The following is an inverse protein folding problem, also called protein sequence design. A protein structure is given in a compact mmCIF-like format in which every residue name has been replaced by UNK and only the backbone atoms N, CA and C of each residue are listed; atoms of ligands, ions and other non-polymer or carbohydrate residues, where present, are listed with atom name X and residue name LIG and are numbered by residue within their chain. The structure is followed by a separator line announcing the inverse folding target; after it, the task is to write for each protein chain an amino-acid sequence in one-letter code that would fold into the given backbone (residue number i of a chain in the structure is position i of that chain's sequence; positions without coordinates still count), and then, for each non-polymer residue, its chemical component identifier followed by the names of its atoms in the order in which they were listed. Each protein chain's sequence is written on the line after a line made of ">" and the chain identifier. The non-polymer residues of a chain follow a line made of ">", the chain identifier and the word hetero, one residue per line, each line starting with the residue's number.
data_IF_725277835476
#
_entry.id   IF_725277835476
#
_cell.length_a   1.000
_cell.length_b   1.000
_cell.length_c   1.000
_cell.angle_alpha   90.00
_cell.angle_beta   90.00
_cell.angle_gamma   90.00
#
_symmetry.space_group_name_H-M   'P 1'
#
loop_
_entity.id
_entity.type
_entity.pdbx_description
1 polymer ?
#
# COMPACT_ATOMS: atom_id res chain seq x y z
N UNK A 1 -9.19 -18.41 6.45
CA UNK A 1 -8.72 -17.70 4.94
C UNK A 1 -8.46 -18.50 4.08
N UNK A 2 -9.44 -18.46 3.37
CA UNK A 2 -8.96 -19.66 1.63
C UNK A 2 -7.98 -18.58 0.68
N UNK A 3 -6.58 -19.16 0.48
CA UNK A 3 -5.73 -18.60 -0.47
C UNK A 3 -6.34 -19.17 -1.92
N UNK A 4 -5.93 -17.47 -2.54
CA UNK A 4 -6.49 -17.37 -3.77
C UNK A 4 -7.49 -16.26 -4.76
N UNK A 5 -8.63 -16.02 -3.43
CA UNK A 5 -9.30 -14.76 -3.98
C UNK A 5 -8.52 -13.73 -3.79
N UNK A 6 -7.75 -13.10 -4.93
CA UNK A 6 -7.50 -12.05 -4.97
C UNK A 6 -8.71 -10.66 -4.84
N UNK A 7 -8.57 -9.40 -4.19
CA UNK A 7 -10.24 -9.35 -3.84
C UNK A 7 -10.07 -8.16 -4.85
N UNK A 8 -8.84 -7.32 -5.58
CA UNK A 8 -9.07 -7.24 -7.05
C UNK A 8 -10.19 -7.58 -8.06
N UNK A 9 -10.81 -8.73 -8.30
CA UNK A 9 -12.10 -9.20 -8.97
C UNK A 9 -13.60 -9.50 -8.53
N UNK A 10 -13.14 -8.75 -7.24
CA UNK A 10 -14.94 -8.25 -6.23
C UNK A 10 -15.40 -6.84 -6.99
N UNK A 11 -16.43 -7.11 -7.75
CA UNK A 11 -16.96 -5.93 -8.30
C UNK A 11 -17.74 -4.71 -7.03
N UNK A 12 -17.41 -4.67 -5.97
CA UNK A 12 -17.86 -3.77 -4.87
C UNK A 12 -16.25 -3.33 -4.37
N UNK A 13 -15.33 -3.64 -5.04
CA UNK A 13 -13.83 -2.81 -4.79
C UNK A 13 -14.12 -2.15 -5.66
N UNK A 14 -14.90 -0.47 -5.31
CA UNK A 14 -15.00 0.30 -6.85
C UNK A 14 -13.87 1.52 -5.68
N UNK A 15 -13.51 2.32 -6.83
CA UNK A 15 -12.88 3.13 -6.17
C UNK A 15 -13.80 4.66 -6.15
N UNK A 16 -14.95 4.29 -6.27
CA UNK A 16 -16.00 5.28 -6.42
C UNK A 16 -15.96 6.03 -4.86
N UNK A 17 -15.71 5.24 -3.85
CA UNK A 17 -15.63 5.66 -2.54
C UNK A 17 -14.46 6.38 -1.74
N UNK A 18 -13.67 6.51 -2.72
CA UNK A 18 -12.10 7.45 -1.99
C UNK A 18 -12.60 8.80 -2.21
N UNK A 19 -12.20 9.18 -1.06
CA UNK A 19 -12.78 10.71 -0.83
C UNK A 19 -11.83 11.44 -1.07
N UNK A 20 -10.32 11.38 -0.23
CA UNK A 20 -9.13 11.79 -0.51
C UNK A 20 -8.06 10.58 -0.58
N UNK A 21 -7.41 11.27 -1.51
CA UNK A 21 -5.68 10.71 -1.49
C UNK A 21 -4.45 11.19 -1.80
N UNK A 22 -3.54 11.60 -1.00
CA UNK A 22 -2.67 12.24 -0.71
C UNK A 22 -1.07 11.31 -1.70
N UNK A 23 -0.53 11.22 -3.17
CA UNK A 23 0.55 10.53 -2.75
C UNK A 23 1.74 11.20 -2.36
N UNK A 24 1.70 12.40 -1.59
CA UNK A 24 2.97 13.77 -1.40
C UNK A 24 4.25 13.35 -2.06
N UNK A 25 3.60 13.41 -3.93
CA UNK A 25 4.67 13.78 -4.56
C UNK A 25 5.21 15.15 -5.08
N UNK A 26 5.74 15.70 -4.18
CA UNK A 26 6.31 17.07 -4.45
C UNK A 26 5.27 17.78 -4.50
N UNK A 27 3.99 17.29 -3.68
CA UNK A 27 2.57 18.68 -3.66
C UNK A 27 1.87 18.32 -3.09
N UNK A 28 1.03 18.73 -2.35
CA UNK A 28 0.42 19.04 -1.18
C UNK A 28 -1.31 18.59 -2.09
N UNK A 29 -1.70 18.59 -3.59
CA UNK A 29 -3.05 18.11 -3.79
C UNK A 29 -3.40 16.91 -3.80
N UNK A 30 -4.49 16.46 -3.12
CA UNK A 30 -4.97 15.55 -3.49
C UNK A 30 -5.43 14.72 -4.87
N UNK A 31 -5.61 13.63 -5.06
CA UNK A 31 -5.91 13.07 -6.65
C UNK A 31 -6.98 13.19 -6.83
N UNK A 32 -7.82 13.38 -6.09
CA UNK A 32 -9.68 13.36 -5.97
C UNK A 32 -9.80 14.75 -6.90
N UNK A 33 -8.75 15.96 -6.23
CA UNK A 33 -8.83 17.49 -6.40
C UNK A 33 -9.78 17.75 -5.76
N UNK A 34 -10.03 17.56 -4.50
CA UNK A 34 -11.12 17.80 -3.94
C UNK A 34 -11.03 18.08 -2.38
N UNK A 35 -9.64 18.07 -2.10
CA UNK A 35 -9.43 18.14 -0.69
C UNK A 35 -7.30 18.54 -0.49
N UNK A 36 -7.31 19.97 -1.32
CA UNK A 36 -5.93 20.20 -1.60
C UNK A 36 -5.43 20.57 0.15
N UNK A 37 -4.27 20.06 0.68
CA UNK A 37 -3.84 20.47 1.89
C UNK A 37 -3.06 21.50 1.92
N UNK A 38 -2.89 22.01 3.11
CA UNK A 38 -2.57 23.47 3.38
C UNK A 38 -1.57 23.08 4.41
N UNK A 39 -0.12 23.18 3.85
CA UNK A 39 0.90 23.20 5.10
C UNK A 39 1.55 24.43 5.86
N UNK A 40 1.92 23.90 7.20
CA UNK A 40 2.05 24.67 8.33
C UNK A 40 3.55 24.64 8.34
N UNK A 41 4.23 25.59 8.86
CA UNK A 41 5.67 25.55 9.11
C UNK A 41 6.81 24.89 7.97
N UNK A 42 6.25 24.73 7.07
CA UNK A 42 6.85 24.58 5.68
C UNK A 42 7.81 23.09 5.59
N UNK A 43 6.97 21.74 5.55
CA UNK A 43 7.14 20.79 5.45
C UNK A 43 7.68 20.56 4.36
N UNK A 44 8.90 19.22 4.07
CA UNK A 44 9.35 19.21 2.89
C UNK A 44 8.95 17.91 2.16
N UNK A 45 9.58 17.88 1.55
CA UNK A 45 9.47 16.04 0.67
C UNK A 45 10.67 15.34 0.74
N UNK A 46 10.98 14.56 0.72
CA UNK A 46 11.72 13.43 0.54
C UNK A 46 11.99 12.45 -0.87
N UNK A 47 12.93 12.04 -1.59
CA UNK A 47 13.03 11.53 -2.64
C UNK A 47 12.84 9.92 -2.65
N UNK A 48 12.82 9.62 -1.45
CA UNK A 48 12.94 7.97 -1.33
C UNK A 48 11.38 7.73 -0.33
N UNK A 49 10.35 8.30 -1.21
CA UNK A 49 9.13 7.93 -0.38
C UNK A 49 8.95 6.44 -0.50
N UNK A 50 7.61 6.05 0.46
CA UNK A 50 7.55 4.24 -0.18
C UNK A 50 7.19 4.19 -1.85
N UNK A 51 6.32 5.37 -1.92
CA UNK A 51 6.36 5.37 -4.11
C UNK A 51 7.13 6.79 -3.92
N UNK A 52 8.24 6.70 -4.83
CA UNK A 52 8.39 7.82 -5.64
C UNK A 52 8.86 9.20 -4.48
N UNK A 53 8.36 9.76 -3.81
CA UNK A 53 8.84 10.96 -2.45
C UNK A 53 6.91 10.80 -2.05
N UNK A 54 7.77 11.51 -0.30
CA UNK A 54 7.08 11.23 0.60
C UNK A 54 6.78 12.40 1.69
N UNK A 55 5.82 12.34 2.54
CA UNK A 55 6.41 13.85 2.80
C UNK A 55 6.76 13.87 4.17
N UNK A 56 7.76 14.54 4.80
CA UNK A 56 8.53 15.09 5.46
C UNK A 56 8.30 16.13 6.75
N UNK A 57 7.87 15.20 8.26
CA UNK A 57 7.69 16.09 9.29
C UNK A 57 8.29 16.01 10.33
N UNK A 58 8.56 17.29 10.70
CA UNK A 58 9.88 17.82 11.80
C UNK A 58 8.77 17.98 13.21
N UNK A 59 8.76 17.42 13.63
CA UNK A 59 8.55 17.70 15.42
C UNK A 59 8.82 18.45 16.13
N UNK A 60 9.80 18.89 16.24
CA UNK A 60 10.65 20.07 16.64
C UNK A 60 10.61 21.58 16.07
N UNK A 61 9.61 21.29 14.71
CA UNK A 61 9.43 22.35 14.05
C UNK A 61 7.88 22.64 13.84
N UNK A 62 7.34 21.97 14.62
CA UNK A 62 5.53 22.07 14.67
C UNK A 62 5.22 21.61 13.35
N UNK A 63 5.82 20.70 12.56
CA UNK A 63 5.15 20.57 10.93
C UNK A 63 4.20 20.14 10.80
N UNK A 64 3.29 20.20 10.54
CA UNK A 64 2.02 19.29 10.21
C UNK A 64 1.28 19.91 8.58
N UNK A 65 0.28 19.59 8.09
CA UNK A 65 -0.33 19.86 7.19
C UNK A 65 -2.32 19.86 7.45
N UNK A 66 -3.28 20.77 7.06
CA UNK A 66 -4.41 20.70 6.86
C UNK A 66 -5.34 20.69 6.01
N UNK A 67 -6.31 20.33 6.03
CA UNK A 67 -7.41 20.41 4.88
C UNK A 67 -8.94 20.48 5.34
N UNK A 68 -9.96 21.10 4.22
CA UNK A 68 -11.35 20.88 4.76
C UNK A 68 -11.91 19.70 5.09
N UNK A 69 -13.42 20.09 5.83
CA UNK A 69 -13.94 18.72 6.37
C UNK A 69 -13.79 18.00 5.25
N UNK A 70 -13.72 16.87 5.70
CA UNK A 70 -13.82 15.64 5.43
C UNK A 70 -15.21 14.72 5.68
N UNK A 71 -16.45 14.10 5.15
CA UNK A 71 -17.36 13.54 5.64
C UNK A 71 -17.10 12.24 6.65
N UNK A 72 -16.78 12.49 7.87
CA UNK A 72 -16.17 10.99 8.55
C UNK A 72 -17.43 11.13 9.83
N UNK A 73 -17.99 11.87 9.69
CA UNK A 73 -18.96 11.77 10.75
C UNK A 73 -20.04 11.40 11.13
N UNK A 74 -20.52 10.08 12.20
CA UNK A 74 -21.66 9.32 11.54
C UNK A 74 -21.34 8.51 10.30
N UNK A 75 -20.48 7.82 10.05
CA UNK A 75 -20.15 7.01 8.73
C UNK A 75 -19.12 6.08 9.20
N UNK A 76 -19.34 4.77 8.57
CA UNK A 76 -18.56 4.13 8.16
C UNK A 76 -17.06 4.45 7.47
N UNK A 77 -15.57 4.45 8.45
CA UNK A 77 -14.56 4.77 6.83
C UNK A 77 -13.28 3.96 6.91
N UNK A 78 -12.04 4.35 6.48
CA UNK A 78 -10.86 3.77 6.20
C UNK A 78 -9.73 4.72 6.25
N UNK A 79 -9.24 4.97 6.99
CA UNK A 79 -7.91 5.88 6.83
C UNK A 79 -6.97 5.10 6.78
N UNK A 80 -6.05 5.04 5.49
CA UNK A 80 -5.05 4.04 5.16
C UNK A 80 -3.73 4.94 4.90
N UNK A 81 -2.05 4.66 4.89
CA UNK A 81 -0.98 5.24 4.62
C UNK A 81 -0.17 4.24 4.99
N UNK A 82 1.24 5.00 4.68
CA UNK A 82 2.69 4.48 4.39
C UNK A 82 3.10 5.25 5.50
N UNK A 83 3.42 5.04 6.80
CA UNK A 83 4.73 5.72 7.59
C UNK A 83 6.15 5.42 7.87
N UNK A 84 6.83 6.13 7.96
CA UNK A 84 8.32 5.74 8.60
C UNK A 84 8.62 6.99 9.37
N UNK A 85 8.05 6.22 11.05
CA UNK A 85 8.85 7.37 12.07
C UNK A 85 10.01 7.08 12.21
N UNK A 86 10.72 8.15 12.49
CA UNK A 86 12.18 8.67 12.56
C UNK A 86 12.53 8.67 14.00
N UNK A 87 11.56 9.04 14.42
CA UNK A 87 11.82 9.31 16.11
C UNK A 87 9.90 9.27 16.84
N UNK A 88 10.35 9.84 18.56
CA UNK A 88 9.00 9.73 19.00
C UNK A 88 9.21 10.84 20.12
N UNK A 89 9.74 11.62 19.53
CA UNK A 89 9.90 12.99 20.60
C UNK A 89 8.84 13.48 21.49
N UNK A 90 7.86 12.60 21.31
CA UNK A 90 6.23 13.11 22.16
C UNK A 90 6.29 12.24 23.59
N UNK A 91 5.95 13.29 24.62
CA UNK A 91 5.89 12.44 26.01
C UNK A 91 4.79 11.33 25.84
N UNK A 92 3.76 11.34 24.86
CA UNK A 92 2.02 10.61 24.70
C UNK A 92 1.98 10.62 23.29
N UNK A 93 1.39 11.03 22.98
CA UNK A 93 0.87 10.81 21.79
C UNK A 93 1.74 11.68 20.04
N UNK A 94 1.51 10.58 19.16
CA UNK A 94 2.10 11.04 18.10
C UNK A 94 1.20 11.36 16.79
N UNK A 95 0.47 12.39 16.44
CA UNK A 95 -0.65 12.84 15.64
C UNK A 95 -0.39 11.78 14.50
N UNK A 96 -0.82 11.26 13.59
CA UNK A 96 -1.21 10.89 12.36
C UNK A 96 -2.24 11.69 11.62
N UNK A 97 -3.75 11.48 12.23
CA UNK A 97 -4.35 12.14 11.19
C UNK A 97 -5.60 12.73 12.74
N UNK A 98 -5.87 13.75 12.61
CA UNK A 98 -6.95 14.35 13.21
C UNK A 98 -8.00 14.99 12.73
N UNK A 99 -9.77 14.55 13.37
CA UNK A 99 -10.84 15.32 13.14
C UNK A 99 -11.27 15.85 14.60
N UNK A 100 -10.98 16.53 14.95
CA UNK A 100 -11.34 17.52 16.39
C UNK A 100 -12.15 18.91 16.70
N UNK A 101 -13.29 18.29 17.35
CA UNK A 101 -13.89 19.80 17.66
C UNK A 101 -14.13 19.61 19.24
N UNK A 102 -13.32 18.63 20.22
CA UNK A 102 -13.78 18.93 21.28
C UNK A 102 -13.45 17.34 21.77
N UNK A 103 -12.66 17.71 22.88
CA UNK A 103 -12.11 16.31 23.92
C UNK A 103 -13.15 15.64 25.03
N UNK A 104 -14.70 15.87 24.31
CA UNK A 104 -15.36 15.08 24.78
C UNK A 104 -15.85 13.77 24.16
N UNK A 105 -16.40 12.52 25.02
CA UNK A 105 -16.65 11.69 24.14
C UNK A 105 -17.44 12.06 22.85
N UNK A 106 -16.98 11.05 22.22
CA UNK A 106 -17.18 10.71 20.63
C UNK A 106 -17.44 11.77 19.43
N UNK A 107 -16.10 12.76 20.00
CA UNK A 107 -16.63 14.21 19.22
C UNK A 107 -14.80 14.86 18.70
N UNK A 108 -13.90 13.52 18.75
CA UNK A 108 -12.50 13.77 18.58
C UNK A 108 -12.17 12.30 17.69
N UNK A 109 -11.81 12.23 16.04
CA UNK A 109 -11.11 11.18 15.79
C UNK A 109 -9.69 11.30 15.82
N UNK A 110 -8.85 10.81 16.55
CA UNK A 110 -7.62 10.70 16.86
C UNK A 110 -7.28 9.43 17.09
N UNK A 111 -6.33 9.96 15.31
CA UNK A 111 -5.04 8.81 14.58
C UNK A 111 -4.02 8.86 15.46
N UNK A 112 -3.29 7.83 15.97
CA UNK A 112 -1.76 8.18 16.19
C UNK A 112 -1.03 6.98 16.83
N UNK A 113 0.05 7.49 16.86
CA UNK A 113 1.46 6.68 17.36
C UNK A 113 1.14 7.07 19.35
N UNK A 114 0.65 6.24 20.07
CA UNK A 114 0.43 6.64 21.20
C UNK A 114 1.95 5.61 22.08
N UNK A 115 1.96 6.71 23.42
CA UNK A 115 3.36 5.52 24.27
C UNK A 115 2.62 5.12 24.75
N UNK A 116 2.31 3.72 25.16
CA UNK A 116 1.56 3.07 26.25
C UNK A 116 2.93 2.19 26.63
N UNK A 117 2.98 2.37 28.38
CA UNK A 117 4.59 2.44 29.16
C UNK A 117 5.71 1.53 27.88
N UNK A 118 5.87 2.90 27.35
CA UNK A 118 7.37 2.82 26.66
C UNK A 118 7.09 2.15 25.03
N UNK A 119 5.91 1.28 25.04
CA UNK A 119 6.31 0.89 23.98
C UNK A 119 5.35 2.06 22.90
N UNK A 120 5.06 1.98 21.40
CA UNK A 120 4.88 3.21 20.64
C UNK A 120 3.90 2.45 20.00
N UNK A 121 2.03 2.44 20.09
CA UNK A 121 1.15 1.70 19.24
C UNK A 121 0.47 2.91 18.39
N UNK A 122 0.09 1.84 17.61
CA UNK A 122 -1.33 2.46 16.80
C UNK A 122 -2.38 2.87 17.61
N UNK A 123 -2.95 4.07 17.69
CA UNK A 123 -4.59 4.38 18.48
C UNK A 123 -5.40 4.77 17.98
N UNK A 124 -6.85 4.48 17.41
CA UNK A 124 -7.71 5.40 17.43
C UNK A 124 -8.65 5.63 18.26
N UNK A 125 -8.98 6.57 18.47
CA UNK A 125 -10.28 7.26 19.49
C UNK A 125 -10.99 8.10 19.19
N UNK A 126 -12.45 7.86 19.89
CA UNK A 126 -13.09 9.17 19.81
C UNK A 126 -13.25 10.10 20.63
N UNK A 127 -12.30 10.01 21.54
CA UNK A 127 -11.92 10.81 22.51
C UNK A 127 -13.31 10.27 23.76
N UNK A 128 -13.56 8.57 23.98
CA UNK A 128 -13.87 8.28 25.22
C UNK A 128 -13.18 6.53 24.99
N UNK A 129 -14.16 6.15 23.40
CA UNK A 129 -14.10 4.88 22.99
C UNK A 129 -12.68 4.92 22.39
N UNK A 130 -12.17 3.62 22.55
CA UNK A 130 -10.81 3.67 21.61
C UNK A 130 -10.53 2.51 21.27
N UNK A 131 -9.51 2.68 20.52
CA UNK A 131 -8.43 1.01 20.08
C UNK A 131 -7.27 1.54 19.82
N UNK A 132 -6.34 0.32 20.07
CA UNK A 132 -5.11 0.32 20.77
C UNK A 132 -4.60 -1.15 19.83
N UNK A 133 -3.59 -0.78 19.38
CA UNK A 133 -2.85 -2.02 18.73
C UNK A 133 -1.84 -3.00 19.09
N UNK A 134 -1.88 -4.05 19.61
CA UNK A 134 -0.84 -5.20 20.47
C UNK A 134 0.62 -4.96 19.76
N UNK A 135 0.76 -4.46 18.65
CA UNK A 135 2.46 -4.26 18.35
C UNK A 135 2.77 -2.91 18.29
N UNK A 136 3.41 -2.35 18.24
CA UNK A 136 4.74 -1.55 18.13
C UNK A 136 5.00 -1.01 16.89
N UNK A 137 5.01 0.58 16.80
CA UNK A 137 5.33 0.53 15.31
C UNK A 137 6.92 0.77 15.65
N UNK A 138 7.62 0.17 14.46
CA UNK A 138 8.69 0.10 14.20
C UNK A 138 9.32 1.75 13.76
N UNK A 139 10.57 2.25 13.87
CA UNK A 139 11.42 3.32 13.96
C UNK A 139 12.07 2.82 12.45
N UNK A 140 12.21 3.89 11.56
CA UNK A 140 12.98 3.84 10.32
C UNK A 140 12.88 2.63 9.38
N UNK A 141 11.50 2.18 9.26
CA UNK A 141 10.88 1.16 8.60
C UNK A 141 9.48 1.70 7.72
N UNK A 142 9.44 2.03 6.28
CA UNK A 142 8.29 2.03 5.81
C UNK A 142 7.18 0.76 6.52
N UNK A 143 6.04 1.14 6.72
CA UNK A 143 4.93 0.31 7.52
C UNK A 143 3.69 0.83 6.95
N UNK A 144 2.53 -0.02 6.52
CA UNK A 144 1.24 0.21 6.44
C UNK A 144 0.50 0.34 7.29
N UNK A 145 -0.43 0.81 7.51
CA UNK A 145 -1.24 1.46 8.59
C UNK A 145 -2.61 1.63 8.42
N UNK A 146 -3.35 0.76 8.50
CA UNK A 146 -5.27 1.55 8.36
C UNK A 146 -5.92 1.24 9.38
N UNK A 147 -6.36 2.15 9.89
CA UNK A 147 -7.79 2.64 10.50
C UNK A 147 -8.52 2.45 9.95
N UNK A 148 -9.67 1.52 10.22
CA UNK A 148 -11.35 1.46 9.75
C UNK A 148 -11.86 1.40 10.92
N UNK A 149 -13.12 1.95 10.70
CA UNK A 149 -14.66 2.16 11.66
C UNK A 149 -15.96 1.71 10.77
N UNK A 150 -16.46 0.24 11.24
CA UNK A 150 -17.48 0.00 10.62
C UNK A 150 -18.65 0.40 11.30
N UNK A 151 -20.03 1.41 10.75
CA UNK A 151 -20.54 2.30 11.93
C UNK A 151 -21.90 1.01 11.91
N UNK A 152 -21.85 -0.11 10.72
CA UNK A 152 -23.31 -0.84 11.24
C UNK A 152 -22.91 -1.60 12.49
N UNK A 153 -21.30 -2.34 12.82
CA UNK A 153 -21.31 -3.10 13.19
C UNK A 153 -20.24 -2.41 14.86
N UNK A 154 -20.47 -0.83 14.85
CA UNK A 154 -19.37 -0.29 15.44
C UNK A 154 -17.77 -0.78 15.88
N UNK A 155 -17.51 -1.43 14.77
CA UNK A 155 -16.24 -1.99 14.84
C UNK A 155 -15.16 -1.16 14.58
N UNK A 156 -13.82 -0.88 15.68
CA UNK A 156 -12.70 -0.23 15.55
C UNK A 156 -11.62 -1.03 14.84
N UNK A 157 -11.01 -1.57 13.57
CA UNK A 157 -9.99 -2.09 13.79
C UNK A 157 -8.68 -1.37 13.15
N UNK A 158 -7.48 -1.88 13.58
CA UNK A 158 -6.19 -1.23 13.47
C UNK A 158 -5.34 -2.65 12.43
N UNK A 159 -5.00 -1.98 11.42
CA UNK A 159 -4.26 -3.18 11.02
C UNK A 159 -2.88 -2.14 10.41
N UNK A 160 -1.80 -3.35 10.69
CA UNK A 160 -0.22 -3.41 10.31
C UNK A 160 0.34 -4.36 9.09
N UNK A 161 0.78 -3.57 8.02
CA UNK A 161 1.28 -4.80 7.18
C UNK A 161 0.29 -5.16 6.51
N UNK A 162 -1.15 -5.15 6.73
CA UNK A 162 -2.13 -5.59 6.23
C UNK A 162 -2.59 -6.99 7.52
N UNK A 163 -2.04 -6.91 8.47
CA UNK A 163 -2.71 -7.80 9.64
C UNK A 163 -3.13 -7.03 10.70
N UNK A 164 -4.26 -8.02 10.86
CA UNK A 164 -5.32 -6.79 11.79
C UNK A 164 -4.68 -6.93 13.36
N UNK A 165 -4.33 -5.90 14.02
CA UNK A 165 -3.32 -5.53 15.36
C UNK A 165 -4.31 -5.34 16.51
N UNK A 166 -5.45 -4.22 16.18
CA UNK A 166 -6.43 -3.61 17.28
C UNK A 166 -7.89 -4.25 17.00
N UNK A 167 -8.56 -4.06 17.34
CA UNK A 167 -9.89 -4.64 17.65
C UNK A 167 -10.58 -4.12 19.01
N UNK A 168 -11.34 -2.99 18.72
CA UNK A 168 -12.66 -2.57 19.60
C UNK A 168 -14.11 -2.47 19.18
N UNK A 169 -14.81 -2.19 19.44
CA UNK A 169 -16.40 -2.16 19.90
C UNK A 169 -16.71 -0.69 20.33
N UNK A 170 -17.12 0.57 19.46
CA UNK A 170 -17.42 1.84 20.21
C UNK A 170 -18.98 1.59 20.73
N UNK A 171 -19.18 2.19 21.60
CA UNK A 171 -20.58 2.46 21.95
C UNK A 171 -21.28 3.45 20.73
N UNK A 172 -20.94 4.55 20.44
CA UNK A 172 -21.03 5.43 19.57
C UNK A 172 -20.43 5.59 18.39
N UNK A 173 -20.66 5.74 16.86
CA UNK A 173 -20.00 6.22 15.99
C UNK A 173 -19.46 7.78 15.91
N UNK A 174 -18.26 8.42 15.46
CA UNK A 174 -17.87 9.55 15.46
C UNK A 174 -19.01 11.04 15.47
N UNK A 175 -19.51 11.88 16.63
CA UNK A 175 -20.52 12.77 16.58
C UNK A 175 -19.99 14.26 16.79
N UNK A 176 -18.66 14.56 16.40
CA UNK A 176 -18.29 15.94 16.02
C UNK A 176 -18.67 16.21 15.32
N UNK A 177 -18.63 17.79 15.27
CA UNK A 177 -19.05 18.76 14.09
C UNK A 177 -17.93 18.72 12.97
N UNK A 178 -18.46 19.44 11.74
CA UNK A 178 -17.77 19.64 10.81
C UNK A 178 -16.72 20.57 11.06
N UNK A 179 -15.11 20.26 10.81
CA UNK A 179 -14.16 20.62 11.11
C UNK A 179 -12.99 20.76 9.96
N UNK A 180 -11.72 21.48 10.32
CA UNK A 180 -10.75 20.74 9.47
C UNK A 180 -9.90 19.49 9.72
N UNK A 181 -9.72 18.30 8.97
CA UNK A 181 -9.07 17.68 8.75
C UNK A 181 -7.17 17.63 9.24
N UNK A 182 -6.69 17.35 9.48
CA UNK A 182 -5.29 17.97 10.45
C UNK A 182 -4.52 16.55 9.86
N UNK A 183 -3.08 16.34 9.47
CA UNK A 183 -2.26 15.53 9.47
C UNK A 183 -0.79 15.82 10.19
N UNK A 184 -0.33 15.00 10.65
CA UNK A 184 0.85 14.86 11.11
C UNK A 184 0.50 16.04 13.08
N UNK A 185 -0.71 16.44 13.22
CA UNK A 185 -0.48 17.52 14.43
C UNK A 185 -2.32 17.14 14.72
N UNK A 186 -2.94 17.28 16.19
CA UNK A 186 -4.11 17.20 16.03
C UNK A 186 -4.38 18.35 17.51
N UNK A 187 -5.16 19.32 17.00
CA UNK A 187 -5.01 20.37 18.16
C UNK A 187 -5.89 20.27 19.42
N UNK A 188 -6.63 19.46 19.72
CA UNK A 188 -7.22 19.49 20.97
C UNK A 188 -6.82 18.50 22.03
N UNK A 189 -5.80 17.67 21.64
CA UNK A 189 -4.47 17.02 22.39
C UNK A 189 -3.80 17.72 22.58
N UNK A 190 -3.31 19.20 21.68
CA UNK A 190 -1.82 19.79 22.39
C UNK A 190 -2.35 20.76 23.24
N UNK A 191 -3.68 20.97 22.74
CA UNK A 191 -4.38 22.05 24.31
C UNK A 191 -3.93 21.30 25.60
N UNK A 192 -4.50 20.03 26.02
CA UNK A 192 -4.92 19.17 27.17
C UNK A 192 -3.36 18.64 27.32
N UNK A 193 -2.71 18.17 26.68
CA UNK A 193 -1.53 17.53 27.20
C UNK A 193 -0.07 17.48 26.43
N UNK A 194 -0.11 18.63 25.83
CA UNK A 194 1.64 18.78 25.14
C UNK A 194 1.49 18.41 23.96
N UNK A 195 2.86 18.71 23.45
CA UNK A 195 3.00 18.80 21.98
C UNK A 195 3.16 17.11 21.24
N UNK A 196 2.19 16.86 20.09
CA UNK A 196 1.65 16.00 19.53
C UNK A 196 2.36 15.28 18.00
N UNK A 197 3.08 16.39 17.70
CA UNK A 197 3.49 16.55 16.11
C UNK A 197 4.20 15.33 15.82
N UNK A 198 3.70 14.59 14.29
CA UNK A 198 4.31 13.31 13.86
C UNK A 198 5.95 13.52 13.29
N UNK A 199 6.65 12.86 13.79
CA UNK A 199 8.21 13.05 13.61
C UNK A 199 8.96 11.90 12.29
N UNK A 200 8.66 12.44 11.37
CA UNK A 200 8.84 11.10 9.77
C UNK A 200 8.22 11.06 8.66
N UNK A 201 8.39 10.38 8.05
CA UNK A 201 7.63 10.44 6.78
C UNK A 201 6.39 9.72 5.87
N UNK A 202 5.26 10.53 5.75
CA UNK A 202 4.06 9.91 5.24
C UNK A 202 3.90 9.91 3.90
N UNK A 203 3.19 8.40 3.14
CA UNK A 203 3.17 8.17 1.83
C UNK A 203 1.87 7.34 1.74
N UNK A 204 1.11 7.97 0.53
CA UNK A 204 0.16 6.97 0.04
C UNK A 204 -1.27 7.51 1.06
N UNK A 205 -1.08 8.61 1.84
CA UNK A 205 -2.52 8.88 2.28
C UNK A 205 -3.99 8.32 1.77
N UNK A 206 -4.32 7.88 1.95
CA UNK A 206 -5.82 7.40 1.72
C UNK A 206 -6.92 7.52 2.50
N UNK A 207 -8.25 8.14 2.35
CA UNK A 207 -9.34 8.40 2.88
C UNK A 207 -10.60 7.73 2.00
N UNK A 208 -11.14 6.67 2.97
CA UNK A 208 -12.41 6.00 1.82
C UNK A 208 -13.18 5.63 2.88
N UNK A 209 -14.67 6.19 2.17
CA UNK A 209 -16.06 6.36 3.08
C UNK A 209 -16.59 4.75 2.87
N UNK A 210 -16.09 4.04 3.41
CA UNK A 210 -16.48 2.52 3.57
C UNK A 210 -15.52 2.04 4.64
N UNK A 211 -16.06 0.86 5.33
CA UNK A 211 -15.39 0.09 6.06
C UNK A 211 -14.68 -1.12 4.93
N UNK A 212 -13.25 -1.02 5.06
CA UNK A 212 -12.54 -1.55 3.75
C UNK A 212 -12.62 -3.01 4.39
N UNK A 213 -12.50 -3.87 3.82
CA UNK A 213 -12.03 -5.99 4.31
C UNK A 213 -10.92 -5.77 4.52
N UNK A 214 -10.93 -7.29 5.45
CA UNK A 214 -9.27 -7.00 5.21
C UNK A 214 -8.51 -8.11 4.37
N UNK A 215 -8.97 -8.24 3.46
CA UNK A 215 -8.17 -8.87 2.58
C UNK A 215 -7.85 -7.16 1.44
N UNK A 216 -8.41 -6.38 1.28
CA UNK A 216 -8.27 -4.77 0.05
C UNK A 216 -7.00 -4.19 1.13
N UNK A 217 -7.12 -4.08 2.17
CA UNK A 217 -5.99 -3.95 3.17
C UNK A 217 -4.77 -4.78 3.17
N UNK A 218 -4.77 -6.08 3.18
CA UNK A 218 -3.61 -6.69 3.17
C UNK A 218 -3.21 -6.25 1.55
N UNK A 219 -4.18 -6.54 0.18
CA UNK A 219 -3.53 -6.02 -1.14
C UNK A 219 -3.09 -4.79 -0.69
N UNK A 220 -2.96 -3.91 -0.59
CA UNK A 220 -2.76 -2.44 -0.34
C UNK A 220 -1.49 -2.41 0.59
N UNK A 221 -1.35 -3.32 1.49
CA UNK A 221 -0.15 -3.51 2.21
C UNK A 221 1.21 -3.85 1.67
N UNK A 222 0.40 -5.32 0.72
CA UNK A 222 1.28 -6.32 0.54
C UNK A 222 1.43 -6.07 -1.32
N UNK A 223 0.72 -5.52 -2.14
CA UNK A 223 0.84 -6.23 -3.46
C UNK A 223 1.66 -5.08 -4.12
N UNK A 224 2.85 -5.70 -4.73
CA UNK A 224 4.04 -4.88 -5.10
C UNK A 224 3.22 -3.90 -6.27
N UNK A 225 2.99 -4.76 -7.59
CA UNK A 225 2.07 -4.48 -8.74
C UNK A 225 1.21 -5.19 -9.24
N UNK A 226 0.25 -4.50 -10.29
CA UNK A 226 -0.70 -5.24 -10.95
C UNK A 226 -0.81 -4.85 -11.83
N UNK A 227 -1.22 -6.13 -12.85
CA UNK A 227 -1.73 -5.51 -14.14
C UNK A 227 -2.66 -6.31 -14.80
N UNK A 228 -4.16 -6.02 -15.15
CA UNK A 228 -5.24 -6.91 -15.67
C UNK A 228 -4.89 -7.36 -17.13
N UNK A 229 -4.23 -5.76 -17.66
CA UNK A 229 -4.64 -5.66 -19.30
C UNK A 229 -5.75 -5.62 -20.23
N UNK A 230 -6.85 -5.39 -19.06
CA UNK A 230 -7.97 -5.24 -19.97
C UNK A 230 -8.55 -3.79 -20.31
N UNK A 231 -7.93 -2.57 -20.13
CA UNK A 231 -8.14 -0.90 -20.02
C UNK A 231 -7.04 -1.09 -21.46
N UNK A 232 -7.17 -1.29 -22.82
CA UNK A 232 -6.46 -0.58 -23.70
C UNK A 232 -6.83 1.05 -24.07
N UNK A 233 -5.82 1.60 -24.58
CA UNK A 233 -4.72 1.47 -24.79
C UNK A 233 -3.80 1.65 -23.22
N UNK A 234 -4.06 1.86 -22.22
CA UNK A 234 -3.09 2.32 -21.14
C UNK A 234 -2.43 0.94 -20.03
N UNK A 235 -1.30 0.80 -20.01
CA UNK A 235 -0.91 0.02 -19.28
C UNK A 235 -0.08 0.51 -18.16
N UNK A 236 -1.45 1.29 -17.06
CA UNK A 236 -0.84 1.12 -15.86
C UNK A 236 -0.71 0.37 -14.93
N UNK A 237 -0.35 0.31 -13.62
CA UNK A 237 -0.62 -0.21 -12.62
C UNK A 237 -1.81 -0.34 -12.04
N UNK A 238 -2.32 -1.40 -12.23
CA UNK A 238 -3.86 -1.58 -11.16
C UNK A 238 -3.67 -1.86 -10.23
N UNK A 239 -2.60 -1.82 -9.46
CA UNK A 239 -2.29 -2.48 -8.03
C UNK A 239 -2.77 -0.70 -6.90
N UNK A 240 -2.45 -0.91 -5.82
CA UNK A 240 -2.71 0.15 -5.19
C UNK A 240 -1.19 1.30 -5.35
N UNK A 241 -0.39 0.94 -5.98
CA UNK A 241 1.11 1.86 -5.90
C UNK A 241 0.71 2.53 -6.89
N UNK A 242 -0.08 2.33 -7.96
CA UNK A 242 -0.28 3.04 -9.20
C UNK A 242 1.19 3.50 -10.37
N UNK A 243 2.02 2.30 -10.32
CA UNK A 243 3.25 2.59 -10.90
C UNK A 243 2.92 2.91 -12.26
N UNK A 244 3.78 3.53 -12.99
CA UNK A 244 4.20 3.44 -14.40
C UNK A 244 5.19 2.84 -15.04
N UNK A 245 4.36 2.60 -15.98
CA UNK A 245 5.30 1.19 -16.42
C UNK A 245 5.37 2.16 -18.33
N UNK A 246 6.70 1.35 -18.97
CA UNK A 246 7.34 1.97 -19.91
C UNK A 246 7.01 0.15 -21.07
N UNK A 247 6.67 0.62 -22.35
CA UNK A 247 6.36 -0.50 -22.96
C UNK A 247 7.25 -0.55 -24.56
N UNK A 248 7.83 -1.66 -24.70
CA UNK A 248 8.40 -1.44 -26.06
C UNK A 248 7.86 -2.61 -26.91
N UNK A 249 7.05 -2.45 -28.41
CA UNK A 249 6.72 -3.66 -29.64
C UNK A 249 5.62 -4.37 -28.95
N UNK A 250 4.63 -3.70 -27.78
CA UNK A 250 3.90 -4.38 -27.22
C UNK A 250 2.42 -4.22 -27.80
N UNK A 251 1.70 -5.09 -28.29
CA UNK A 251 0.02 -4.86 -28.84
C UNK A 251 -0.83 -5.58 -27.75
N UNK A 252 -2.24 -4.96 -27.87
CA UNK A 252 -3.20 -5.54 -26.87
C UNK A 252 -4.15 -6.58 -28.07
N UNK A 253 -4.56 -7.80 -27.44
CA UNK A 253 -5.23 -8.89 -27.77
C UNK A 253 -6.48 -8.71 -26.94
N UNK A 254 -7.64 -9.41 -28.08
CA UNK A 254 -9.08 -9.68 -27.13
C UNK A 254 -9.38 -11.18 -27.01
N UNK A 255 -8.24 -11.96 -26.63
CA UNK A 255 -8.29 -13.36 -26.74
C UNK A 255 -7.01 -13.46 -25.28
N UNK A 256 -7.56 -13.00 -24.49
CA UNK A 256 -7.30 -12.77 -22.88
C UNK A 256 -7.37 -14.12 -22.33
N UNK A 257 -7.31 -14.27 -21.04
CA UNK A 257 -7.17 -15.22 -20.08
C UNK A 257 -9.26 -14.75 -19.56
N UNK A 258 -9.09 -13.91 -19.25
CA UNK A 258 -10.49 -13.63 -18.29
C UNK A 258 -11.14 -12.32 -19.98
N UNK A 259 -10.32 -11.02 -20.53
CA UNK A 259 -11.06 -10.50 -21.61
C UNK A 259 -9.71 -9.91 -22.57
N UNK A 260 -8.76 -9.16 -22.16
CA UNK A 260 -7.64 -8.80 -22.76
C UNK A 260 -6.74 -9.26 -22.55
N UNK A 261 -5.71 -9.39 -23.08
CA UNK A 261 -3.80 -9.51 -22.63
C UNK A 261 -3.01 -8.64 -23.68
N UNK A 262 -1.76 -8.36 -23.12
CA UNK A 262 -0.95 -7.99 -23.91
C UNK A 262 0.28 -8.79 -24.78
N UNK A 263 0.64 -8.81 -25.67
CA UNK A 263 1.21 -9.53 -26.86
C UNK A 263 2.55 -9.03 -26.99
N UNK A 264 3.52 -10.02 -26.96
CA UNK A 264 4.63 -9.92 -27.17
C UNK A 264 5.56 -10.31 -28.48
N UNK A 265 5.44 -9.93 -29.69
CA UNK A 265 5.18 -10.25 -31.05
C UNK A 265 7.10 -10.25 -31.43
N UNK A 266 7.95 -9.21 -31.09
CA UNK A 266 9.36 -8.95 -31.62
C UNK A 266 10.58 -9.52 -30.65
N UNK A 267 11.53 -9.99 -30.63
CA UNK A 267 12.04 -10.10 -30.05
C UNK A 267 13.06 -9.45 -29.15
N UNK A 268 12.65 -8.20 -29.46
CA UNK A 268 12.66 -7.01 -28.19
C UNK A 268 11.39 -6.04 -27.61
N UNK A 269 10.41 -7.20 -27.58
CA UNK A 269 9.39 -6.58 -26.90
C UNK A 269 9.39 -6.79 -25.43
N UNK A 270 8.44 -5.71 -24.58
CA UNK A 270 8.61 -5.86 -23.48
C UNK A 270 8.00 -4.87 -22.69
N UNK A 271 7.65 -5.21 -21.88
CA UNK A 271 7.31 -4.63 -20.47
C UNK A 271 7.92 -4.02 -19.37
N UNK A 272 8.03 -2.74 -18.96
CA UNK A 272 9.09 -2.20 -17.55
C UNK A 272 8.44 -1.41 -17.06
N UNK A 273 8.57 -2.36 -15.70
CA UNK A 273 7.54 -1.20 -14.19
C UNK A 273 9.16 -1.06 -13.33
N UNK A 274 8.99 0.34 -13.04
CA UNK A 274 10.20 0.55 -11.97
C UNK A 274 9.59 0.73 -11.06
N UNK A 275 10.13 1.41 -9.99
CA UNK A 275 9.88 1.78 -8.11
C UNK A 275 9.04 0.69 -7.41
N UNK A 276 9.36 -0.59 -7.80
CA UNK A 276 8.73 -1.39 -7.17
C UNK A 276 9.19 -1.57 -5.70
N UNK A 277 8.66 -1.29 -4.55
CA UNK A 277 8.69 -1.21 -3.31
C UNK A 277 8.79 -3.07 -2.06
N UNK A 278 8.13 -4.21 -3.01
CA UNK A 278 7.89 -5.00 -2.46
C UNK A 278 8.51 -6.43 -3.21
N UNK A 279 9.72 -6.04 -4.05
CA UNK A 279 10.46 -7.11 -5.22
C UNK A 279 12.02 -6.70 -5.08
N UNK A 280 12.38 -7.49 -5.13
CA UNK A 280 14.26 -7.32 -5.26
C UNK A 280 14.56 -6.69 -3.87
N UNK A 281 13.99 -7.05 -2.76
CA UNK A 281 14.91 -6.68 -1.19
C UNK A 281 15.18 -7.92 -0.93
N UNK A 282 16.40 -7.69 -0.41
CA UNK A 282 16.94 -9.17 0.43
C UNK A 282 16.31 -9.32 1.45
N UNK A 283 16.40 -10.83 1.94
CA UNK A 283 14.88 -11.65 2.67
C UNK A 283 13.88 -11.23 3.04
N UNK A 284 13.39 -10.76 1.86
CA UNK A 284 12.17 -9.86 1.52
C UNK A 284 11.51 -11.40 0.85
N UNK A 285 9.95 -11.82 1.46
CA UNK A 285 9.76 -12.95 0.91
C UNK A 285 8.46 -12.06 0.06
N UNK A 286 8.12 -13.26 -0.68
CA UNK A 286 7.68 -12.56 -2.36
C UNK A 286 6.42 -13.98 -3.13
N UNK A 287 6.09 -13.09 -4.14
CA UNK A 287 5.49 -14.51 -4.71
C UNK A 287 4.72 -13.53 -6.33
N UNK A 288 4.91 -14.30 -7.29
CA UNK A 288 4.98 -13.37 -8.69
C UNK A 288 3.91 -14.26 -9.55
N UNK A 289 2.71 -14.24 -9.44
CA UNK A 289 1.70 -14.80 -10.21
C UNK A 289 1.04 -14.63 -11.66
N UNK A 290 1.17 -14.63 -12.76
CA UNK A 290 0.73 -14.73 -14.19
C UNK A 290 0.16 -15.69 -14.78
N UNK A 291 -0.78 -14.89 -15.91
CA UNK A 291 -0.98 -16.22 -16.85
C UNK A 291 -0.59 -16.21 -18.29
N UNK A 292 0.18 -16.88 -18.90
CA UNK A 292 0.78 -17.11 -20.01
C UNK A 292 -0.18 -17.78 -21.50
N UNK A 293 0.50 -17.57 -22.51
CA UNK A 293 -0.10 -18.66 -23.67
C UNK A 293 1.31 -18.10 -24.79
N UNK A 294 1.93 -19.09 -24.26
CA UNK A 294 3.68 -19.17 -25.00
C UNK A 294 3.23 -19.74 -26.88
N UNK A 295 3.62 -18.75 -27.82
CA UNK A 295 4.13 -18.84 -28.84
C UNK A 295 5.52 -19.43 -29.09
N UNK A 296 6.41 -19.03 -28.38
CA UNK A 296 7.96 -20.41 -28.21
C UNK A 296 7.93 -20.44 -26.62
N UNK A 297 8.59 -21.29 -26.55
CA UNK A 297 9.30 -22.35 -25.28
C UNK A 297 10.66 -21.84 -24.96
N UNK A 298 11.23 -20.34 -25.26
CA UNK A 298 12.53 -19.93 -25.06
C UNK A 298 12.49 -18.66 -24.46
N UNK A 299 13.48 -18.16 -23.81
CA UNK A 299 13.78 -16.71 -23.27
C UNK A 299 13.10 -16.84 -21.76
N UNK A 300 13.44 -15.45 -20.83
CA UNK A 300 12.45 -14.92 -19.67
C UNK A 300 11.82 -14.44 -20.28
N UNK A 301 10.38 -14.99 -19.09
CA UNK A 301 9.46 -13.80 -18.97
C UNK A 301 9.19 -12.85 -17.98
N UNK A 302 9.90 -12.74 -16.70
CA UNK A 302 9.99 -11.84 -15.26
C UNK A 302 11.24 -11.85 -15.47
N UNK A 303 12.08 -10.68 -15.60
CA UNK A 303 13.51 -10.45 -15.59
C UNK A 303 13.40 -9.69 -14.35
N UNK A 304 14.56 -8.96 -13.86
CA UNK A 304 14.58 -8.25 -12.45
C UNK A 304 15.95 -7.68 -12.13
N UNK A 305 15.66 -6.50 -12.36
CA UNK A 305 16.77 -5.53 -12.18
C UNK A 305 16.91 -4.36 -10.78
N UNK A 306 17.77 -4.02 -10.86
CA UNK A 306 18.58 -2.81 -9.88
C UNK A 306 18.45 -1.72 -10.75
N UNK A 307 18.36 -1.93 -11.57
CA UNK A 307 18.63 -0.75 -13.31
C UNK A 307 17.71 -0.54 -14.48
N UNK A 308 16.86 0.59 -15.03
CA UNK A 308 16.12 0.20 -15.77
C UNK A 308 16.58 -0.49 -16.88
N UNK A 309 17.77 -0.02 -17.68
CA UNK A 309 18.57 -0.64 -18.33
C UNK A 309 19.21 -2.31 -18.37
N UNK A 310 18.62 -2.92 -17.36
CA UNK A 310 18.77 -4.03 -17.32
C UNK A 310 19.98 -4.89 -16.89
N UNK A 311 20.99 -3.44 -15.83
CA UNK A 311 22.02 -3.68 -15.81
C UNK A 311 22.23 -3.67 -14.00
N UNK A 312 23.83 -3.85 -13.52
CA UNK A 312 23.88 -3.93 -11.87
C UNK A 312 23.80 -5.22 -11.21
N UNK A 313 22.56 -5.63 -10.15
CA UNK A 313 22.29 -6.56 -9.72
C UNK A 313 20.88 -6.78 -10.81
N UNK A 314 21.01 -8.26 -11.53
CA UNK A 314 19.81 -8.58 -12.24
C UNK A 314 19.99 -9.95 -12.53
N UNK A 315 18.47 -10.50 -12.67
CA UNK A 315 18.37 -11.85 -12.53
C UNK A 315 16.94 -12.47 -13.21
N UNK A 316 16.96 -13.50 -13.86
CA UNK A 316 15.63 -14.36 -14.53
C UNK A 316 14.63 -15.08 -13.72
N UNK A 317 13.83 -14.38 -13.29
CA UNK A 317 13.05 -14.95 -12.17
C UNK A 317 12.29 -16.31 -12.77
N UNK A 318 11.48 -15.84 -14.25
CA UNK A 318 10.77 -16.72 -14.72
C UNK A 318 11.32 -17.00 -16.07
N UNK A 319 11.24 -18.10 -16.76
CA UNK A 319 11.63 -18.47 -17.98
C UNK A 319 11.35 -19.66 -18.43
N UNK A 320 12.01 -19.92 -19.61
CA UNK A 320 11.67 -21.45 -20.29
C UNK A 320 13.10 -22.46 -20.14
N UNK A 321 13.31 -23.45 -19.47
CA UNK A 321 14.37 -24.46 -19.67
C UNK A 321 14.58 -24.75 -20.96
N UNK A 322 15.32 -24.87 -21.64
CA UNK A 322 15.83 -25.73 -23.12
C UNK A 322 15.11 -26.97 -23.43
N UNK A 323 14.29 -27.76 -22.20
CA UNK A 323 13.18 -28.76 -22.93
C UNK A 323 12.03 -27.93 -23.04
N UNK A 324 11.42 -26.83 -22.58
CA UNK A 324 9.86 -26.14 -22.86
C UNK A 324 9.39 -26.11 -21.44
N UNK A 325 10.06 -26.81 -20.33
CA UNK A 325 9.49 -26.36 -19.05
C UNK A 325 9.92 -25.28 -18.33
N UNK A 326 8.52 -24.69 -17.63
CA UNK A 326 8.66 -23.28 -16.85
C UNK A 326 10.35 -23.68 -15.83
N UNK A 327 10.88 -22.83 -15.99
CA UNK A 327 11.68 -22.14 -14.77
C UNK A 327 11.34 -21.41 -13.54
N UNK A 328 11.24 -21.57 -12.24
CA UNK A 328 11.61 -20.16 -11.35
C UNK A 328 13.08 -20.20 -10.76
N UNK A 329 13.40 -18.57 -10.35
CA UNK A 329 14.81 -18.68 -9.86
C UNK A 329 15.04 -17.79 -9.42
N UNK A 330 15.37 -18.03 -7.96
CA UNK A 330 16.30 -16.93 -6.84
C UNK A 330 17.32 -16.62 -6.96
N UNK A 331 17.90 -15.92 -6.11
CA UNK A 331 19.26 -15.54 -5.68
C UNK A 331 19.47 -15.33 -4.26
N UNK A 332 20.38 -16.18 -3.34
CA UNK A 332 20.20 -16.14 -1.90
C UNK A 332 22.14 -16.02 -2.02
N UNK A 333 22.94 -15.48 -2.79
CA UNK A 333 24.08 -15.83 -2.69
C UNK A 333 24.79 -17.02 -3.82
N UNK A 334 23.87 -17.87 -4.38
CA UNK A 334 23.69 -19.18 -4.83
C UNK A 334 22.30 -19.11 -6.14
N UNK A 335 22.50 -19.13 -7.32
CA UNK A 335 21.87 -19.33 -8.08
C UNK A 335 20.81 -20.42 -7.38
N UNK A 336 19.27 -20.60 -7.41
CA UNK A 336 18.68 -21.40 -6.91
C UNK A 336 17.48 -21.56 -8.16
N UNK A 337 16.96 -22.71 -8.57
CA UNK A 337 16.05 -22.92 -9.58
C UNK A 337 15.53 -24.04 -9.45
N UNK A 338 14.21 -23.69 -9.90
CA UNK A 338 12.51 -25.15 -10.04
C UNK A 338 12.26 -25.41 -11.31
N UNK A 339 12.23 -26.29 -11.65
CA UNK A 339 11.16 -26.73 -12.89
C UNK A 339 9.93 -27.16 -12.61
N UNK A 340 9.00 -26.58 -13.16
CA UNK A 340 7.82 -26.70 -13.43
C UNK A 340 7.82 -28.10 -14.31
N UNK A 341 6.73 -28.65 -14.96
CA UNK A 341 6.41 -29.60 -16.14
C UNK A 341 6.64 -28.70 -17.17
N UNK A 342 7.35 -29.82 -18.29
CA UNK A 342 7.49 -29.04 -19.82
C UNK A 342 5.83 -28.85 -20.11
N UNK A 343 5.48 -27.66 -20.88
CA UNK A 343 4.68 -27.25 -21.00
C UNK A 343 4.54 -27.56 -23.23
N UNK A 344 3.84 -26.92 -23.80
CA UNK A 344 3.61 -26.89 -24.88
C UNK A 344 3.10 -25.55 -25.61
N UNK A 345 3.59 -25.13 -26.78
CA UNK A 345 3.39 -23.98 -27.41
C UNK A 345 1.57 -24.34 -27.91
N UNK A 346 0.59 -23.59 -27.32
CA UNK A 346 -0.68 -24.59 -27.49
C UNK A 346 -1.53 -23.03 -27.40
N UNK A 347 -2.80 -23.29 -27.83
CA UNK A 347 -3.89 -22.21 -27.61
C UNK A 347 -4.66 -22.23 -25.92
N UNK A 348 -3.89 -22.55 -25.28
CA UNK A 348 -4.30 -22.71 -23.84
C UNK A 348 -3.62 -21.53 -22.98
N UNK A 349 -4.54 -20.88 -22.24
CA UNK A 349 -3.39 -20.33 -20.78
C UNK A 349 -2.59 -21.47 -19.78
N UNK A 350 -1.86 -20.60 -19.48
CA UNK A 350 -1.17 -21.38 -18.30
C UNK A 350 -1.04 -20.36 -16.92
N UNK A 351 -1.03 -20.79 -15.77
CA UNK A 351 -1.33 -20.08 -14.59
C UNK A 351 0.05 -20.64 -14.19
N UNK A 352 0.85 -19.43 -13.76
CA UNK A 352 2.52 -19.82 -13.05
C UNK A 352 2.45 -18.49 -11.67
N UNK A 353 2.96 -19.36 -10.65
CA UNK A 353 2.74 -18.87 -9.32
C UNK A 353 4.30 -19.46 -9.00
N UNK A 354 5.09 -18.42 -9.18
CA UNK A 354 6.26 -18.27 -8.29
C UNK A 354 5.86 -17.77 -6.71
N UNK A 355 6.67 -18.25 -5.91
CA UNK A 355 7.20 -17.85 -4.30
C UNK A 355 8.41 -18.10 -3.68
N UNK A 356 8.98 -17.11 -3.16
CA UNK A 356 10.02 -17.27 -1.90
C UNK A 356 9.49 -16.32 -0.68
N UNK A 357 10.25 -17.62 0.04
CA UNK A 357 10.40 -17.16 1.42
C UNK A 357 12.22 -17.85 2.14
N UNK A 358 12.10 -16.99 3.43
CA UNK A 358 13.72 -17.68 3.98
C UNK A 358 12.90 -18.96 4.44
N UNK A 359 11.91 -18.99 4.69
CA UNK A 359 11.62 -20.45 6.00
C UNK A 359 11.18 -21.66 4.58
N UNK A 360 10.36 -21.22 3.63
CA UNK A 360 10.22 -21.68 2.74
C UNK A 360 10.92 -22.53 1.14
N UNK A 361 12.03 -21.47 1.12
CA UNK A 361 12.69 -21.66 -0.37
C UNK A 361 12.27 -21.39 -0.97
N UNK A 362 12.50 -21.25 -2.21
CA UNK A 362 11.75 -20.83 -3.79
C UNK A 362 10.92 -22.15 -4.14
N UNK A 363 9.48 -21.82 -4.54
CA UNK A 363 8.47 -22.76 -5.17
C UNK A 363 8.45 -22.96 -6.45
N UNK A 364 7.36 -23.24 -7.34
CA UNK A 364 7.57 -22.57 -8.44
C UNK A 364 5.53 -23.91 -8.45
#
# INVERSE_FOLDING_TARGET
>A
MTCGFSCLNQTWISSSDILAKWAFDGTYLDQMNTYTAIAKNTPSFISNGYVNQALSLNAASNQYLYTSYIPLINASFTVELWLYPTGFPNSKDHAILGLCTSLSNDQCLHLTIRNSNSTHRLYMSFAGDNCESNQSVPLNTWTHVAFVFDKDTFAMSIYLNGNLVGHAISALPLQGIENNVTIGYIPGIVAAYGSNFFQGYIDQLTIVHRAKPVCEILDDATLATYYNFDNSPVLNDSGPNSLLSTSQYVSFTSSGHSSKAISFNNSTSYLQIGGLTGLGISNKAFSISLWIRPYSLSGTIVFVSSTAAGSGWCFSFIGFATNGSIVAQSWDGTARAIFGPAISTSSVWYHIVETWSSTNGLRL
#
